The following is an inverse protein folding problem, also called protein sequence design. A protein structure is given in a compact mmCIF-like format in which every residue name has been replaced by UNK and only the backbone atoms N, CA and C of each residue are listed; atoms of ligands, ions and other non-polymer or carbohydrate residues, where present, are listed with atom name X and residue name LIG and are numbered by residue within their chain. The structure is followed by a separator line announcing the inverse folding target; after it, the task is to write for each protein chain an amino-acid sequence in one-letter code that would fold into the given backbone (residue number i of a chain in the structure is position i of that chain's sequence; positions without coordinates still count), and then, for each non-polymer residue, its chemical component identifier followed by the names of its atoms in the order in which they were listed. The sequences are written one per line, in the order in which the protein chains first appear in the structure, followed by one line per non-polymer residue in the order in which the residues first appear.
data_IF_508878570605
#
_entry.id   IF_508878570605
#
_cell.length_a   1.000
_cell.length_b   1.000
_cell.length_c   1.000
_cell.angle_alpha   90.00
_cell.angle_beta   90.00
_cell.angle_gamma   90.00
#
_symmetry.space_group_name_H-M   'P 1'
#
loop_
_entity.id
_entity.type
_entity.pdbx_description
1 polymer ?
#
# COMPACT_ATOMS: atom_id res chain seq x y z
N UNK A 1 10.09 6.98 12.16
CA UNK A 1 8.66 8.39 11.92
C UNK A 1 7.60 7.78 11.38
N UNK A 2 6.93 7.58 11.56
CA UNK A 2 5.80 7.28 11.40
C UNK A 2 4.74 8.42 9.77
N UNK A 3 4.30 7.84 8.98
CA UNK A 3 4.07 8.42 7.88
C UNK A 3 2.11 8.69 7.56
N UNK A 4 1.89 8.39 8.96
CA UNK A 4 -0.11 8.39 9.23
C UNK A 4 -0.57 9.70 9.02
N UNK A 5 0.13 11.12 9.14
CA UNK A 5 -0.22 12.15 8.65
C UNK A 5 0.40 12.77 7.21
N UNK A 6 1.51 12.15 6.99
CA UNK A 6 1.85 12.76 5.67
C UNK A 6 0.90 12.94 4.58
N UNK A 7 1.14 13.77 3.02
CA UNK A 7 0.38 13.43 2.46
C UNK A 7 0.62 12.41 1.52
N UNK A 8 -1.28 12.08 0.95
CA UNK A 8 -0.90 11.16 -0.27
C UNK A 8 -0.37 11.52 -1.63
N UNK A 9 1.02 11.36 -1.97
CA UNK A 9 1.79 11.63 -2.57
C UNK A 9 2.91 10.57 -3.81
N UNK A 10 3.07 10.36 -5.14
CA UNK A 10 4.04 9.86 -5.82
C UNK A 10 3.75 8.98 -5.78
N UNK A 11 2.18 8.76 -6.28
CA UNK A 11 1.44 7.16 -6.43
C UNK A 11 1.54 7.45 -8.18
N UNK A 12 1.59 5.84 -8.29
CA UNK A 12 1.77 5.53 -9.92
C UNK A 12 0.45 6.08 -11.18
N UNK A 13 1.19 6.34 -11.78
CA UNK A 13 -0.09 6.97 -12.79
C UNK A 13 -1.29 6.59 -12.97
N UNK A 14 -1.28 5.14 -12.76
CA UNK A 14 -2.72 4.59 -13.03
C UNK A 14 -3.58 4.63 -11.76
N UNK A 15 -3.15 5.71 -10.76
CA UNK A 15 -4.22 6.19 -9.69
C UNK A 15 -4.93 7.30 -9.49
N UNK A 16 -4.27 8.33 -10.99
CA UNK A 16 -4.42 9.46 -11.00
C UNK A 16 -5.77 9.77 -11.01
N UNK A 17 -6.39 9.59 -11.37
CA UNK A 17 -7.91 9.74 -11.27
C UNK A 17 -8.80 9.29 -9.78
N UNK A 18 -8.16 8.50 -8.93
CA UNK A 18 -8.99 8.13 -7.96
C UNK A 18 -7.93 9.40 -6.88
N UNK A 19 -6.82 9.36 -6.99
CA UNK A 19 -5.96 10.64 -6.47
C UNK A 19 -6.73 11.95 -5.93
N UNK A 20 -6.97 12.60 -7.45
CA UNK A 20 -7.61 13.47 -8.09
C UNK A 20 -9.20 13.39 -7.02
N UNK A 21 -9.91 12.73 -7.22
CA UNK A 21 -11.51 12.82 -6.62
C UNK A 21 -11.04 12.68 -5.04
N UNK A 22 -10.03 11.63 -4.78
CA UNK A 22 -10.00 11.64 -3.18
C UNK A 22 -9.17 13.07 -2.40
N UNK A 23 -8.44 13.81 -3.02
CA UNK A 23 -8.47 15.48 -2.86
C UNK A 23 -9.44 15.89 -2.79
N UNK A 24 -10.10 16.01 -3.82
CA UNK A 24 -11.67 17.06 -3.85
C UNK A 24 -12.48 16.34 -2.69
N UNK A 25 -12.68 15.25 -2.31
CA UNK A 25 -13.46 14.52 -1.40
C UNK A 25 -12.78 15.10 0.67
N UNK A 26 -11.41 15.92 0.44
CA UNK A 26 -10.84 16.15 1.87
C UNK A 26 -10.11 14.84 1.85
N UNK A 27 -9.53 13.99 1.16
CA UNK A 27 -8.97 12.30 1.79
C UNK A 27 -7.68 12.84 1.19
N UNK A 28 -6.62 13.26 1.72
CA UNK A 28 -5.18 13.85 1.05
C UNK A 28 -4.24 13.23 2.27
N UNK A 29 -4.47 12.43 3.60
CA UNK A 29 -3.43 12.00 4.19
C UNK A 29 -3.73 10.83 4.25
N UNK A 30 -2.17 9.81 4.37
CA UNK A 30 -2.82 8.16 4.47
C UNK A 30 -3.71 8.06 5.86
N UNK A 31 -3.88 8.39 6.33
CA UNK A 31 -4.62 8.20 7.64
C UNK A 31 -5.88 8.07 7.57
N UNK A 32 -6.06 9.39 6.22
CA UNK A 32 -7.82 9.33 5.99
C UNK A 32 -7.97 8.29 5.27
N UNK A 33 -7.04 7.93 4.12
CA UNK A 33 -7.41 6.93 3.13
C UNK A 33 -7.54 5.72 3.94
N UNK A 34 -6.85 4.94 5.18
CA UNK A 34 -6.83 4.11 5.74
C UNK A 34 -8.63 4.08 6.24
N UNK A 35 -9.12 4.99 7.00
CA UNK A 35 -10.11 4.99 7.79
C UNK A 35 -11.40 4.82 6.65
N UNK A 36 -10.64 4.43 5.04
CA UNK A 36 -12.13 5.24 3.99
C UNK A 36 -12.79 3.77 4.55
N UNK A 37 -14.11 3.90 3.98
CA UNK A 37 -15.02 2.86 4.60
C UNK A 37 -15.69 2.13 3.66
N UNK A 38 -15.89 1.13 2.94
CA UNK A 38 -16.58 0.89 1.72
C UNK A 38 -17.76 1.69 0.80
N UNK A 39 -18.48 1.95 1.95
CA UNK A 39 -19.74 2.67 1.61
C UNK A 39 -19.84 3.85 0.65
N UNK A 40 -18.34 4.98 1.47
CA UNK A 40 -18.13 5.89 1.19
C UNK A 40 -16.84 5.76 -0.23
N UNK A 41 -16.71 4.63 -0.62
CA UNK A 41 -15.78 4.07 -1.95
C UNK A 41 -17.03 3.96 -3.03
N UNK A 42 -17.81 3.47 -2.78
CA UNK A 42 -18.82 3.31 -3.21
C UNK A 42 -19.90 4.50 -3.45
N UNK A 43 -19.95 5.48 -2.69
CA UNK A 43 -20.00 6.86 -3.15
C UNK A 43 -19.01 7.91 -4.44
N UNK A 44 -18.06 7.86 -3.67
CA UNK A 44 -17.02 8.28 -4.64
C UNK A 44 -16.56 7.60 -6.57
N UNK A 45 -16.85 6.30 -6.32
CA UNK A 45 -17.13 5.24 -7.47
C UNK A 45 -18.36 6.17 -8.26
N UNK A 46 -19.23 6.34 -7.66
CA UNK A 46 -20.77 6.54 -8.45
C UNK A 46 -20.37 7.91 -8.47
N UNK A 47 -19.66 8.83 -8.08
CA UNK A 47 -19.76 10.65 -8.32
C UNK A 47 -18.63 10.80 -8.77
N UNK A 48 -17.72 9.93 -9.71
CA UNK A 48 -16.08 10.38 -10.67
C UNK A 48 -15.78 9.17 -11.55
N UNK A 49 -14.61 9.07 -11.62
CA UNK A 49 -13.86 8.17 -12.25
C UNK A 49 -13.02 7.18 -11.77
N UNK A 50 -13.06 7.24 -10.39
CA UNK A 50 -12.72 6.20 -9.50
C UNK A 50 -12.94 4.63 -9.88
N UNK A 51 -12.61 3.95 -9.95
CA UNK A 51 -12.76 2.01 -9.38
C UNK A 51 -12.68 1.49 -8.34
N UNK A 52 -13.39 0.81 -7.74
CA UNK A 52 -13.50 0.63 -6.76
C UNK A 52 -12.28 -0.47 -6.19
N UNK A 53 -11.63 -1.04 -7.26
CA UNK A 53 -10.50 -1.96 -7.74
C UNK A 53 -9.28 -0.94 -7.07
N UNK A 54 -9.39 0.21 -7.40
CA UNK A 54 -8.36 1.40 -7.40
C UNK A 54 -8.14 1.85 -5.97
N UNK A 55 -9.46 2.13 -5.63
CA UNK A 55 -9.76 2.88 -4.18
C UNK A 55 -9.33 1.75 -3.02
N UNK A 56 -9.57 0.10 -3.38
CA UNK A 56 -9.56 -0.63 -2.43
C UNK A 56 -7.64 -0.53 -2.25
N UNK A 57 -6.86 -0.95 -3.45
CA UNK A 57 -5.97 -0.86 -3.20
C UNK A 57 -4.71 0.28 -3.00
N UNK A 58 -5.55 1.58 -3.32
CA UNK A 58 -5.06 2.42 -2.29
C UNK A 58 -5.10 2.07 -0.98
N UNK A 59 -6.60 1.98 -0.30
CA UNK A 59 -6.84 1.37 1.08
C UNK A 59 -5.53 0.79 1.52
N UNK A 60 -5.49 -0.56 0.97
CA UNK A 60 -4.74 -1.42 1.25
C UNK A 60 -3.11 -0.80 1.51
N UNK A 61 -2.80 -0.03 0.42
CA UNK A 61 -1.27 0.90 1.34
C UNK A 61 -1.37 1.82 2.30
N UNK A 62 -2.37 2.24 2.51
CA UNK A 62 -2.34 3.51 3.21
C UNK A 62 -2.40 2.27 4.96
N UNK A 63 -2.77 1.17 4.55
CA UNK A 63 -3.23 0.28 5.75
C UNK A 63 -1.84 -0.46 6.25
N UNK A 64 -0.87 -0.74 5.24
CA UNK A 64 0.62 -1.02 5.42
C UNK A 64 1.29 0.62 5.84
N UNK A 65 0.86 1.27 5.30
CA UNK A 65 1.63 2.47 5.90
C UNK A 65 1.82 2.77 7.20
N UNK A 66 0.14 2.71 7.56
CA UNK A 66 -0.12 3.47 8.61
C UNK A 66 0.01 2.34 9.94
N UNK A 67 -0.37 1.02 9.86
CA UNK A 67 -0.05 -0.13 10.51
C UNK A 67 1.29 -0.40 10.79
N UNK A 68 2.03 -1.02 9.77
CA UNK A 68 3.35 -1.51 9.97
C UNK A 68 4.46 -0.77 9.61
N UNK A 69 4.01 0.76 8.87
CA UNK A 69 5.34 2.01 9.42
C UNK A 69 5.92 1.65 7.92
N UNK A 70 5.15 1.64 6.74
CA UNK A 70 6.27 1.45 5.74
C UNK A 70 6.04 2.77 4.93
N UNK A 71 7.21 2.98 3.90
CA UNK A 71 7.17 3.71 3.22
C UNK A 71 5.55 3.69 2.32
N UNK A 72 5.70 4.41 1.62
CA UNK A 72 4.63 4.65 0.67
C UNK A 72 5.21 3.77 -0.78
N UNK A 73 6.61 3.49 -1.19
CA UNK A 73 6.97 3.13 -2.23
C UNK A 73 7.42 1.65 -1.82
N UNK A 74 7.32 1.03 -0.56
CA UNK A 74 7.60 -0.15 -0.38
C UNK A 74 6.16 -0.65 -0.05
N UNK A 75 5.48 0.33 0.46
CA UNK A 75 3.63 -0.74 0.57
C UNK A 75 3.12 -0.57 -0.50
N UNK A 76 3.58 0.11 -1.92
CA UNK A 76 2.74 0.14 -2.89
C UNK A 76 3.54 -0.65 -3.59
N UNK A 77 4.56 -1.44 -3.44
CA UNK A 77 5.43 -2.20 -4.06
C UNK A 77 4.97 -3.56 -3.69
N UNK A 78 4.81 -3.68 -2.77
CA UNK A 78 4.31 -4.89 -1.83
C UNK A 78 2.71 -5.67 -2.71
N UNK A 79 1.94 -4.17 -2.58
CA UNK A 79 0.42 -4.07 -2.92
C UNK A 79 0.32 -4.81 -4.63
N UNK A 80 1.07 -4.05 -4.98
CA UNK A 80 1.62 -4.52 -6.81
C UNK A 80 2.03 -5.86 -6.85
N UNK A 81 2.86 -6.34 -5.81
CA UNK A 81 3.26 -7.54 -5.97
C UNK A 81 2.38 -8.93 -5.56
N UNK A 82 0.94 -8.30 -5.07
CA UNK A 82 0.22 -9.34 -4.43
C UNK A 82 0.51 -9.54 -3.00
N UNK A 83 1.04 -8.93 -2.07
CA UNK A 83 1.17 -9.35 -0.82
C UNK A 83 0.77 -7.84 -0.16
N UNK A 84 -0.62 -7.73 -0.43
CA UNK A 84 -1.02 -6.47 0.18
C UNK A 84 -1.91 -5.94 1.54
N UNK A 85 -1.64 -7.24 2.03
CA UNK A 85 -2.48 -7.24 3.40
C UNK A 85 -1.39 -7.82 4.57
N UNK A 86 -1.46 -7.19 5.59
CA UNK A 86 -1.01 -7.72 7.00
C UNK A 86 -0.83 -9.17 6.89
N UNK A 87 -1.79 -9.96 6.88
CA UNK A 87 -2.50 -11.07 6.58
C UNK A 87 -1.69 -11.86 5.87
N UNK A 88 -1.15 -11.34 4.59
CA UNK A 88 -0.50 -11.64 3.53
C UNK A 88 0.86 -11.63 4.06
N UNK A 89 1.25 -10.99 4.88
CA UNK A 89 2.56 -10.46 4.99
C UNK A 89 3.01 -11.88 6.44
N UNK A 90 2.45 -11.73 6.79
CA UNK A 90 2.13 -12.27 8.29
C UNK A 90 2.89 -14.12 8.20
N UNK A 91 2.18 -14.18 6.69
CA UNK A 91 2.22 -15.90 6.31
C UNK A 91 3.63 -15.98 5.23
N UNK A 92 3.57 -15.11 4.71
CA UNK A 92 4.93 -14.73 3.65
C UNK A 92 6.41 -15.50 4.70
N UNK A 93 7.17 -16.17 3.25
CA UNK A 93 8.22 -16.27 3.65
C UNK A 93 9.23 -14.91 3.30
N UNK A 94 10.51 -14.81 3.77
CA UNK A 94 11.24 -13.67 3.07
C UNK A 94 11.59 -14.02 2.11
N UNK A 95 12.08 -15.27 1.66
CA UNK A 95 12.61 -15.66 0.01
C UNK A 95 11.06 -15.28 -0.69
N UNK A 96 10.05 -15.60 -0.44
CA UNK A 96 9.06 -15.30 -1.25
C UNK A 96 8.58 -14.10 -1.39
N UNK A 97 8.93 -12.96 -0.54
CA UNK A 97 8.51 -11.46 -1.04
C UNK A 97 9.72 -10.68 -1.60
N UNK A 98 11.28 -11.30 -1.11
CA UNK A 98 12.14 -10.89 -2.14
C UNK A 98 11.89 -11.46 -4.00
N UNK A 99 11.81 -12.80 -3.52
CA UNK A 99 11.31 -13.39 -5.28
C UNK A 99 10.02 -12.40 -5.77
N UNK A 100 8.63 -11.99 -4.97
CA UNK A 100 7.91 -11.56 -5.99
C UNK A 100 7.92 -10.26 -6.12
N UNK A 101 8.98 -9.50 -5.59
CA UNK A 101 8.94 -7.73 -5.55
C UNK A 101 10.11 -7.80 -6.04
N UNK A 102 10.88 -8.50 -6.62
CA UNK A 102 11.86 -8.59 -7.52
C UNK A 102 11.50 -8.56 -9.05
N UNK A 103 10.75 -9.85 -9.12
CA UNK A 103 9.59 -9.80 -10.10
C UNK A 103 9.50 -8.65 -10.70
N UNK A 104 8.42 -7.80 -9.61
CA UNK A 104 8.00 -6.34 -10.35
C UNK A 104 8.66 -5.58 -10.78
N UNK A 105 9.60 -5.52 -9.92
CA UNK A 105 11.15 -4.54 -9.85
C UNK A 105 11.81 -4.63 -11.58
N UNK A 106 11.87 -5.94 -11.74
CA UNK A 106 12.64 -6.00 -13.71
C UNK A 106 11.50 -5.94 -14.28
N UNK A 107 10.28 -6.39 -14.44
CA UNK A 107 9.21 -6.27 -15.19
C UNK A 107 9.29 -4.57 -15.53
N UNK A 108 9.30 -3.60 -14.38
CA UNK A 108 9.20 -1.96 -14.75
C UNK A 108 10.67 -1.29 -15.38
N UNK A 109 11.31 -1.95 -14.93
CA UNK A 109 12.60 -1.48 -15.57
C UNK A 109 13.43 -0.47 -15.21
N UNK A 110 12.67 -0.30 -13.81
CA UNK A 110 13.32 1.16 -13.14
C UNK A 110 13.83 0.86 -11.67
N UNK A 111 14.31 -0.39 -11.23
CA UNK A 111 14.60 -0.56 -9.89
C UNK A 111 16.57 -0.60 -10.04
N UNK A 112 16.58 0.88 -9.72
CA UNK A 112 18.04 0.76 -9.42
C UNK A 112 18.41 1.24 -8.34
N UNK A 113 17.16 1.02 -6.80
CA UNK A 113 17.96 1.30 -5.51
C UNK A 113 17.19 0.60 -4.86
N UNK A 114 15.73 -0.25 -5.35
CA UNK A 114 14.98 -0.76 -4.26
C UNK A 114 14.90 -2.14 -4.26
N UNK A 115 16.08 -2.89 -4.35
CA UNK A 115 16.48 -4.52 -4.05
C UNK A 115 15.42 -4.63 -2.40
N UNK A 116 15.01 -5.01 -2.55
CA UNK A 116 13.90 -5.80 -1.36
C UNK A 116 15.20 -7.04 -0.70
N UNK A 117 16.00 -6.44 -0.18
CA UNK A 117 17.04 -7.97 0.20
C UNK A 117 15.94 -8.94 1.62
N UNK A 118 16.72 -10.05 2.32
CA UNK A 118 15.80 -10.92 2.84
C UNK A 118 16.14 -10.37 4.58
N UNK A 119 16.65 -9.46 4.72
CA UNK A 119 16.57 -8.81 6.00
C UNK A 119 15.33 -7.71 6.06
N UNK A 120 15.27 -7.07 5.03
CA UNK A 120 14.13 -6.46 4.84
C UNK A 120 12.76 -6.40 4.95
N UNK A 121 12.85 -8.03 4.32
CA UNK A 121 11.60 -8.91 4.51
C UNK A 121 10.98 -9.16 5.09
N UNK A 122 12.21 -9.47 6.11
CA UNK A 122 12.07 -10.74 7.40
C UNK A 122 11.57 -9.13 8.58
N UNK A 123 12.32 -7.95 8.52
CA UNK A 123 11.60 -7.02 9.20
C UNK A 123 10.38 -6.78 8.81
N UNK A 124 9.55 -6.81 7.33
CA UNK A 124 8.14 -6.73 7.23
C UNK A 124 7.38 -7.77 7.98
N UNK A 125 7.70 -8.68 7.61
CA UNK A 125 7.27 -9.75 8.27
C UNK A 125 7.01 -9.52 9.70
N UNK A 126 7.92 -9.88 10.37
CA UNK A 126 7.68 -9.24 11.92
C UNK A 126 6.88 -8.09 12.48
N UNK A 127 7.19 -7.29 11.73
CA UNK A 127 6.27 -6.35 12.33
C UNK A 127 4.77 -6.53 11.83
N UNK A 128 4.66 -7.37 10.35
CA UNK A 128 3.05 -7.79 9.83
C UNK A 128 2.51 -9.10 11.29
N UNK A 129 3.33 -9.65 11.41
CA UNK A 129 2.83 -10.28 12.84
C UNK A 129 2.90 -10.06 14.38
N UNK A 130 3.67 -8.74 14.59
CA UNK A 130 3.39 -8.18 16.18
C UNK A 130 1.76 -7.35 15.70
N UNK A 131 1.46 -6.96 14.44
CA UNK A 131 0.32 -5.98 14.55
C UNK A 131 -0.50 -6.81 14.51
N UNK A 132 -0.88 -8.01 13.87
CA UNK A 132 -1.75 -9.37 13.74
C UNK A 132 -2.08 -10.12 15.02
N UNK A 133 -0.87 -9.79 16.21
CA UNK A 133 -1.42 -9.94 17.70
C UNK A 133 -2.31 -9.47 18.38
N UNK A 134 -2.13 -7.56 17.92
CA UNK A 134 -3.13 -6.98 18.78
C UNK A 134 -4.03 -6.96 18.30
N UNK A 135 -4.53 -7.37 17.28
CA UNK A 135 -5.84 -7.40 16.73
C UNK A 135 -6.54 -8.64 17.01
#
# INVERSE_FOLDING_TARGET
MNNYYSKIENLPTNFRDEQKQLFAAGITTWIDLKKLKDKRINQLVNQGRSTTLNLRRLRGIAELVCEIELSPQDASLLMHSGLATISSLSTATPQEIVTKTGRLERRLKNCRNHLVDLAKANDWITKARARQKLN
#
